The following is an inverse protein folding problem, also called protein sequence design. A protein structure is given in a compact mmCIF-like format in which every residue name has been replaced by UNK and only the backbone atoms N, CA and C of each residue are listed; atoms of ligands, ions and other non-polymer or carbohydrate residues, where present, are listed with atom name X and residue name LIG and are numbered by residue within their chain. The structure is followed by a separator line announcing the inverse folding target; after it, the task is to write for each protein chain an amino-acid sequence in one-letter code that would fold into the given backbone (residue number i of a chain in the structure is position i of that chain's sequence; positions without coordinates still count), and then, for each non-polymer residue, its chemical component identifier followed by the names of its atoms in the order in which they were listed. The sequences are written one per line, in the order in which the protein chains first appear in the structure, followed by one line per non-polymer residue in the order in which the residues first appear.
data_IF_350883801724
#
_entry.id   IF_350883801724
#
_cell.length_a   1.000
_cell.length_b   1.000
_cell.length_c   1.000
_cell.angle_alpha   90.00
_cell.angle_beta   90.00
_cell.angle_gamma   90.00
#
_symmetry.space_group_name_H-M   'P 1'
#
loop_
_entity.id
_entity.type
_entity.pdbx_description
1 polymer ?
#
# COMPACT_ATOMS: atom_id res chain seq x y z
N UNK A 1 -3.97 20.47 -8.56
CA UNK A 1 -4.04 21.70 -7.30
C UNK A 1 -2.86 21.07 -6.66
N UNK A 2 -2.04 22.09 -5.83
CA UNK A 2 -0.72 21.91 -5.33
C UNK A 2 -0.97 22.23 -3.83
N UNK A 3 -0.52 20.92 -3.88
CA UNK A 3 -0.95 20.52 -1.93
C UNK A 3 0.46 21.51 -1.53
N UNK A 4 0.05 22.65 -1.26
CA UNK A 4 0.96 23.77 -0.45
C UNK A 4 1.93 22.99 0.75
N UNK A 5 3.03 23.28 1.23
CA UNK A 5 3.74 22.47 2.21
C UNK A 5 2.92 23.64 3.40
N UNK A 6 2.22 22.54 3.88
CA UNK A 6 1.55 22.76 4.60
C UNK A 6 2.28 22.08 6.14
N UNK A 7 3.05 23.29 6.87
CA UNK A 7 3.77 22.52 8.45
C UNK A 7 3.51 21.04 8.86
N UNK A 8 2.24 21.24 8.95
CA UNK A 8 1.14 20.40 10.13
C UNK A 8 1.24 18.58 8.85
N UNK A 9 2.13 18.99 7.59
CA UNK A 9 1.71 17.00 6.51
C UNK A 9 2.60 16.43 7.30
N UNK A 10 3.98 16.53 8.13
CA UNK A 10 4.83 15.32 9.00
C UNK A 10 4.08 15.40 10.03
N UNK A 11 3.75 16.37 11.23
CA UNK A 11 2.85 15.94 11.90
C UNK A 11 1.66 15.01 12.17
N UNK A 12 0.97 15.15 10.91
CA UNK A 12 -0.28 14.33 10.07
C UNK A 12 0.37 12.93 9.82
N UNK A 13 1.40 12.72 9.11
CA UNK A 13 1.75 11.91 8.61
C UNK A 13 2.14 11.06 9.68
N UNK A 14 2.87 11.46 10.43
CA UNK A 14 3.68 10.58 11.77
C UNK A 14 2.40 10.31 12.70
N UNK A 15 1.85 11.02 13.17
CA UNK A 15 0.32 11.03 13.98
C UNK A 15 -0.59 9.52 13.33
N UNK A 16 -0.88 9.88 11.81
CA UNK A 16 -1.40 8.39 10.87
C UNK A 16 -0.61 7.07 11.06
N UNK A 17 0.64 7.18 11.26
CA UNK A 17 1.23 5.83 10.72
C UNK A 17 1.79 5.47 12.64
N UNK A 18 1.50 6.40 13.45
CA UNK A 18 1.69 6.09 14.82
C UNK A 18 0.19 5.28 15.43
N UNK A 19 -0.93 5.81 14.37
CA UNK A 19 -2.19 5.21 14.68
C UNK A 19 -2.13 4.60 13.78
N UNK A 20 -2.04 4.04 12.67
CA UNK A 20 -1.61 2.55 12.21
C UNK A 20 -0.97 1.24 12.63
N UNK A 21 0.46 1.87 12.59
CA UNK A 21 0.72 1.15 13.81
C UNK A 21 0.39 0.75 15.24
N UNK A 22 -0.35 1.27 15.75
CA UNK A 22 -0.68 0.56 17.02
C UNK A 22 -1.97 -0.53 16.37
N UNK A 23 -2.91 0.36 15.33
CA UNK A 23 -4.15 -0.67 14.54
C UNK A 23 -3.48 -1.80 14.57
N UNK A 24 -2.28 -2.08 13.88
CA UNK A 24 -1.50 -2.84 13.01
C UNK A 24 -1.35 -4.35 14.34
N UNK A 25 -0.88 -3.43 15.72
CA UNK A 25 -0.03 -4.19 16.41
C UNK A 25 -1.09 -5.29 17.07
N UNK A 26 -2.51 -4.69 17.37
CA UNK A 26 -3.46 -5.55 17.46
C UNK A 26 -3.97 -6.62 16.91
N UNK A 27 -3.98 -6.49 15.54
CA UNK A 27 -4.23 -7.61 14.39
C UNK A 27 -3.07 -8.42 14.50
N UNK A 28 -1.73 -8.19 14.33
CA UNK A 28 -0.68 -9.03 14.36
C UNK A 28 -0.58 -10.01 15.36
N UNK A 29 -1.05 -9.35 16.82
CA UNK A 29 -1.25 -10.28 17.89
C UNK A 29 -2.50 -11.34 18.19
N UNK A 30 -2.92 -11.22 16.80
CA UNK A 30 -4.22 -12.30 16.58
C UNK A 30 -3.30 -13.72 15.69
N UNK A 31 -2.24 -13.23 15.04
CA UNK A 31 -1.49 -14.20 14.49
C UNK A 31 -0.42 -15.01 15.13
N UNK A 32 -0.01 -16.09 14.52
CA UNK A 32 1.24 -16.90 15.13
C UNK A 32 2.61 -16.14 14.59
N UNK A 33 3.43 -16.01 15.40
CA UNK A 33 5.03 -15.63 15.08
C UNK A 33 5.57 -15.85 13.52
N UNK A 34 5.17 -17.22 13.34
CA UNK A 34 5.51 -17.56 11.70
C UNK A 34 5.27 -17.46 10.94
N UNK A 35 3.95 -16.96 10.81
CA UNK A 35 2.78 -16.41 10.07
C UNK A 35 3.11 -15.16 9.97
N UNK A 36 3.23 -13.82 10.77
CA UNK A 36 3.47 -12.48 10.56
C UNK A 36 5.46 -12.67 9.93
N UNK A 37 6.22 -13.20 10.52
CA UNK A 37 7.02 -12.96 9.53
C UNK A 37 7.31 -13.24 8.17
N UNK A 38 6.48 -14.53 7.80
CA UNK A 38 6.28 -15.36 6.53
C UNK A 38 5.94 -14.16 5.19
N UNK A 39 4.28 -13.53 5.79
CA UNK A 39 3.53 -12.21 5.73
C UNK A 39 5.01 -11.02 5.34
N UNK A 40 5.42 -10.80 6.40
CA UNK A 40 6.63 -9.52 6.00
C UNK A 40 7.64 -9.92 5.06
N UNK A 41 8.71 -10.64 4.65
CA UNK A 41 8.73 -11.20 4.06
C UNK A 41 8.58 -11.01 2.84
N UNK A 42 7.26 -11.70 2.46
CA UNK A 42 6.69 -11.86 1.51
C UNK A 42 6.12 -10.16 0.46
N UNK A 43 6.00 -9.86 1.52
CA UNK A 43 5.56 -8.22 1.56
C UNK A 43 6.83 -7.50 0.85
N UNK A 44 7.99 -7.65 1.97
CA UNK A 44 9.57 -6.75 1.28
C UNK A 44 9.36 -7.49 -0.13
N UNK A 45 9.85 -8.37 -0.13
CA UNK A 45 10.16 -8.88 -1.20
C UNK A 45 9.43 -8.40 -2.69
N UNK A 46 8.26 -8.48 -2.44
CA UNK A 46 6.99 -7.76 -3.24
C UNK A 46 7.09 -6.48 -3.69
N UNK A 47 7.38 -5.51 -2.42
CA UNK A 47 7.36 -3.96 -2.47
C UNK A 47 8.35 -4.06 -3.49
N UNK A 48 10.22 -4.85 -3.24
CA UNK A 48 11.10 -4.18 -3.68
C UNK A 48 11.05 -4.54 -5.34
N UNK A 49 10.81 -5.57 -5.99
CA UNK A 49 10.32 -5.83 -6.66
C UNK A 49 9.71 -4.56 -7.71
N UNK A 50 8.49 -4.57 -6.91
CA UNK A 50 7.36 -3.33 -7.72
C UNK A 50 8.32 -2.49 -7.91
N UNK A 51 8.98 -1.80 -6.77
CA UNK A 51 9.50 -0.42 -6.34
C UNK A 51 10.75 -0.58 -7.66
N UNK A 52 11.24 -1.55 -7.92
CA UNK A 52 12.39 -1.32 -9.38
C UNK A 52 11.70 -1.61 -10.34
N UNK A 53 10.48 -2.18 -10.56
CA UNK A 53 9.71 -1.66 -11.98
C UNK A 53 9.33 -0.72 -11.93
N UNK A 54 8.93 0.21 -11.26
CA UNK A 54 8.27 1.60 -10.82
C UNK A 54 9.52 2.47 -11.66
N UNK A 55 10.51 2.71 -11.41
CA UNK A 55 11.83 3.35 -11.27
C UNK A 55 12.60 2.61 -12.56
N UNK A 56 12.24 1.34 -13.31
CA UNK A 56 12.56 1.07 -14.48
C UNK A 56 12.19 0.95 -15.99
N UNK A 57 10.92 1.44 -15.74
CA UNK A 57 9.62 0.88 -16.69
C UNK A 57 9.66 2.32 -16.79
N UNK A 58 9.80 2.47 -19.00
CA UNK A 58 9.93 3.60 -19.23
C UNK A 58 8.27 4.12 -19.91
N UNK A 59 7.23 3.04 -20.30
CA UNK A 59 5.75 2.98 -20.32
C UNK A 59 5.50 3.95 -19.18
N UNK A 60 4.73 4.92 -19.43
CA UNK A 60 3.90 5.93 -18.13
C UNK A 60 2.83 4.53 -17.84
N UNK A 61 3.09 4.40 -16.50
CA UNK A 61 1.87 3.83 -16.14
C UNK A 61 0.74 4.49 -15.14
N UNK A 62 0.82 5.71 -15.31
CA UNK A 62 -0.44 6.89 -14.87
C UNK A 62 -2.04 6.41 -15.22
N UNK A 63 -2.02 5.56 -16.69
CA UNK A 63 -3.40 5.13 -16.48
C UNK A 63 -3.91 3.47 -15.96
N UNK A 64 -2.96 2.93 -15.70
CA UNK A 64 -3.04 1.76 -14.83
C UNK A 64 -2.84 2.02 -13.51
N UNK A 65 -2.63 3.02 -12.66
CA UNK A 65 -2.49 3.33 -11.52
C UNK A 65 -4.03 3.87 -11.15
N UNK A 66 -4.12 5.01 -12.10
CA UNK A 66 -5.91 5.22 -12.08
C UNK A 66 -6.95 4.64 -12.13
N UNK A 67 -6.35 3.17 -12.96
CA UNK A 67 -7.65 2.05 -13.02
C UNK A 67 -7.86 1.39 -11.53
N UNK A 68 -6.26 1.40 -11.22
CA UNK A 68 -5.90 0.62 -10.07
C UNK A 68 -7.04 0.85 -8.18
N UNK A 69 -6.44 2.38 -8.53
CA UNK A 69 -7.56 3.73 -7.92
C UNK A 69 -8.51 3.72 -7.68
N UNK A 70 -9.39 2.76 -8.93
CA UNK A 70 -11.34 2.77 -8.89
C UNK A 70 -10.94 1.43 -8.54
N UNK A 71 -10.23 0.22 -8.88
CA UNK A 71 -10.62 -0.99 -8.25
C UNK A 71 -9.94 -1.26 -6.76
N UNK A 72 -9.68 0.12 -5.83
CA UNK A 72 -9.53 -0.34 -4.85
C UNK A 72 -11.22 0.12 -4.28
N UNK A 73 -11.37 1.03 -4.88
CA UNK A 73 -12.84 1.28 -4.01
C UNK A 73 -13.88 0.08 -4.20
N UNK A 74 -13.98 -0.12 -5.78
CA UNK A 74 -14.85 -1.95 -5.33
C UNK A 74 -13.96 -2.67 -4.26
N UNK A 75 -12.99 -3.07 -4.22
CA UNK A 75 -12.53 -3.84 -2.70
C UNK A 75 -13.07 -3.22 -1.56
N UNK A 76 -12.94 -1.88 -1.34
CA UNK A 76 -13.87 -1.74 -0.31
C UNK A 76 -15.29 -1.89 0.01
N UNK A 77 -15.96 -2.06 -1.39
CA UNK A 77 -17.16 -2.34 -1.50
C UNK A 77 -17.32 -3.48 -1.29
N UNK A 78 -16.64 -4.76 -1.66
CA UNK A 78 -16.46 -6.22 -1.74
C UNK A 78 -16.07 -6.56 0.15
N UNK A 79 -15.45 -5.95 0.87
CA UNK A 79 -15.07 -5.95 2.39
C UNK A 79 -16.47 -5.92 2.85
N UNK A 80 -17.48 -4.58 2.73
CA UNK A 80 -18.09 -4.36 2.99
C UNK A 80 -19.81 -5.31 3.13
N UNK A 81 -19.15 -5.63 2.26
CA UNK A 81 -20.13 -6.76 1.75
C UNK A 81 -19.87 -8.60 2.18
N UNK A 82 -18.37 -8.47 2.37
CA UNK A 82 -17.80 -9.62 3.40
C UNK A 82 -18.31 -10.06 4.22
N UNK A 83 -18.51 -8.75 5.31
CA UNK A 83 -18.87 -8.32 6.51
C UNK A 83 -20.56 -9.33 6.93
N UNK A 84 -21.42 -8.85 5.90
CA UNK A 84 -22.43 -9.56 5.87
C UNK A 84 -22.45 -10.71 5.63
N UNK A 85 -21.60 -11.05 4.95
CA UNK A 85 -21.60 -12.58 4.16
C UNK A 85 -20.83 -13.45 4.93
N UNK A 86 -19.85 -12.77 5.81
CA UNK A 86 -18.92 -13.49 7.01
C UNK A 86 -17.98 -14.79 5.75
N UNK A 87 -18.25 -14.74 4.86
CA UNK A 87 -17.40 -15.98 3.83
C UNK A 87 -16.23 -15.92 3.80
N UNK A 88 -15.16 -16.96 4.41
CA UNK A 88 -13.69 -16.74 4.66
C UNK A 88 -13.11 -17.12 2.82
N UNK A 89 -14.19 -17.71 2.19
CA UNK A 89 -13.75 -17.36 0.99
C UNK A 89 -12.77 -16.38 -0.13
N UNK A 90 -14.68 -15.92 0.61
CA UNK A 90 -14.91 -14.42 -0.32
C UNK A 90 -13.14 -13.84 0.31
N UNK A 91 -13.48 -13.63 1.68
CA UNK A 91 -12.28 -12.76 2.38
C UNK A 91 -10.80 -13.05 1.71
N UNK A 92 -10.56 -14.67 1.25
CA UNK A 92 -9.54 -14.85 0.30
C UNK A 92 -9.43 -14.49 -0.46
N UNK A 93 -10.34 -14.49 -1.36
CA UNK A 93 -10.10 -14.09 -3.10
C UNK A 93 -9.90 -12.16 -2.68
N UNK A 94 -10.83 -11.76 -1.63
CA UNK A 94 -10.32 -10.01 -1.81
C UNK A 94 -8.66 -9.93 -1.67
N UNK A 95 -8.45 -11.19 -0.33
CA UNK A 95 -6.95 -10.28 0.15
C UNK A 95 -6.27 -10.83 -0.96
N UNK A 96 -6.24 -12.07 -1.97
CA UNK A 96 -5.41 -12.29 -3.05
C UNK A 96 -5.23 -11.02 -4.07
N UNK A 97 -6.56 -9.98 -4.26
CA UNK A 97 -6.41 -9.36 -5.17
C UNK A 97 -6.10 -8.24 -4.74
N UNK A 98 -6.58 -7.54 -3.29
CA UNK A 98 -5.36 -6.53 -2.82
C UNK A 98 -3.65 -6.70 -2.99
N UNK A 99 -3.35 -7.82 -2.82
CA UNK A 99 -2.14 -7.90 -3.23
C UNK A 99 -1.76 -7.74 -4.99
N UNK A 100 -2.83 -8.04 -5.54
CA UNK A 100 -2.43 -7.86 -6.77
C UNK A 100 -2.57 -6.11 -7.33
N UNK A 101 -3.44 -5.76 -6.78
CA UNK A 101 -3.75 -4.04 -6.62
C UNK A 101 -3.04 -3.47 -6.37
N UNK A 102 -2.48 -3.48 -5.06
CA UNK A 102 -1.84 -2.49 -4.27
C UNK A 102 0.07 -3.08 -5.08
N UNK A 103 0.22 -4.28 -5.45
CA UNK A 103 1.50 -4.02 -6.05
C UNK A 103 1.73 -3.53 -7.59
N UNK A 104 0.52 -3.23 -8.30
CA UNK A 104 0.90 -2.57 -8.89
C UNK A 104 1.08 -1.05 -8.69
N UNK A 105 -0.18 -0.65 -7.27
CA UNK A 105 -0.05 0.63 -7.18
C UNK A 105 1.41 1.12 -6.70
N UNK A 106 2.30 0.44 -6.07
CA UNK A 106 3.52 0.67 -5.60
C UNK A 106 4.22 0.49 -6.78
N UNK A 107 4.36 -0.06 -7.64
CA UNK A 107 4.83 0.25 -9.15
C UNK A 107 4.28 1.69 -9.74
N UNK A 108 3.42 2.04 -9.66
CA UNK A 108 2.94 3.18 -10.36
C UNK A 108 3.02 4.42 -9.05
N UNK A 109 3.68 4.36 -8.02
CA UNK A 109 3.78 5.26 -7.33
C UNK A 109 5.55 6.21 -7.10
N UNK A 110 6.23 4.26 -7.00
CA UNK A 110 7.58 4.61 -7.43
C UNK A 110 8.32 5.04 -8.60
N UNK A 111 7.04 5.12 -10.10
CA UNK A 111 7.37 5.93 -11.18
C UNK A 111 6.86 6.97 -11.26
N UNK A 112 5.60 7.69 -10.18
CA UNK A 112 5.78 8.72 -9.85
C UNK A 112 6.82 9.63 -9.16
N UNK A 113 7.24 9.01 -7.97
CA UNK A 113 8.46 9.76 -7.37
C UNK A 113 9.65 9.92 -8.40
N UNK A 114 9.88 9.15 -9.65
CA UNK A 114 11.01 8.99 -10.69
C UNK A 114 10.98 10.72 -11.15
N UNK A 115 9.16 10.53 -11.24
CA UNK A 115 8.86 11.74 -12.42
C UNK A 115 8.68 13.53 -11.64
N UNK A 116 8.56 12.98 -10.32
CA UNK A 116 8.60 14.32 -9.65
C UNK A 116 10.26 14.42 -9.30
N UNK A 117 11.11 13.49 -8.94
CA UNK A 117 12.36 14.05 -9.08
C UNK A 117 12.83 14.48 -10.11
N UNK A 118 12.53 14.04 -11.04
CA UNK A 118 12.82 14.10 -12.52
C UNK A 118 12.30 16.20 -12.64
N UNK A 119 11.42 16.29 -12.52
CA UNK A 119 10.91 17.82 -12.83
C UNK A 119 11.40 18.42 -11.87
N UNK A 120 11.63 18.07 -10.75
CA UNK A 120 11.79 18.95 -9.63
C UNK A 120 13.76 19.48 -10.13
N UNK A 121 14.01 18.72 -10.57
CA UNK A 121 15.78 18.69 -10.82
C UNK A 121 16.23 18.50 -9.50
N UNK A 122 15.92 17.76 -8.92
CA UNK A 122 15.93 17.00 -7.48
C UNK A 122 15.97 17.92 -6.34
N UNK A 123 15.21 19.19 -6.30
CA UNK A 123 14.33 19.73 -5.11
C UNK A 123 13.56 19.73 -4.89
N UNK A 124 12.56 18.53 -4.66
CA UNK A 124 11.33 18.34 -4.31
C UNK A 124 11.06 18.88 -3.04
N UNK A 125 9.94 19.33 -3.37
CA UNK A 125 8.99 20.39 -2.25
C UNK A 125 8.94 19.46 -1.24
N UNK A 126 9.11 19.31 0.32
CA UNK A 126 9.11 18.61 1.38
C UNK A 126 7.59 18.11 1.60
N UNK A 127 6.54 19.11 1.42
CA UNK A 127 5.07 18.51 0.69
C UNK A 127 5.38 17.36 0.56
N UNK A 128 5.30 17.15 -0.94
CA UNK A 128 5.54 16.16 -2.23
C UNK A 128 6.46 14.65 -1.44
N UNK A 129 7.51 15.03 -1.32
CA UNK A 129 8.57 13.91 -0.34
C UNK A 129 7.57 12.99 0.57
N UNK A 130 6.60 13.99 1.18
CA UNK A 130 6.06 13.19 2.24
C UNK A 130 4.86 12.72 1.71
N UNK A 131 3.58 13.22 1.26
CA UNK A 131 2.64 12.63 0.48
C UNK A 131 3.02 11.39 -0.19
N UNK A 132 4.06 11.23 -0.91
CA UNK A 132 4.97 10.46 -1.94
C UNK A 132 5.03 8.97 -1.04
N UNK A 133 6.26 9.48 0.47
CA UNK A 133 6.69 8.22 1.26
C UNK A 133 4.95 7.52 2.12
N UNK A 134 4.06 8.65 2.33
CA UNK A 134 3.05 7.74 2.50
C UNK A 134 2.18 6.85 1.77
N UNK A 135 2.03 7.78 0.61
CA UNK A 135 1.63 6.50 -0.65
C UNK A 135 2.71 5.04 -0.25
N UNK A 136 3.54 5.09 -0.34
CA UNK A 136 4.33 3.60 -0.60
C UNK A 136 3.93 3.26 1.41
N UNK A 137 4.27 3.86 2.08
CA UNK A 137 3.74 3.41 3.50
C UNK A 137 2.60 2.31 3.57
N UNK A 138 1.36 3.01 3.13
CA UNK A 138 0.15 2.48 2.99
C UNK A 138 0.28 1.24 2.15
N UNK A 139 0.79 1.50 0.96
CA UNK A 139 1.15 0.09 0.01
C UNK A 139 1.72 -0.81 0.86
N UNK A 140 2.49 -0.33 1.42
CA UNK A 140 3.34 -1.68 2.40
C UNK A 140 2.16 -2.31 2.88
N UNK A 141 1.79 -1.25 3.69
CA UNK A 141 0.89 -2.01 4.72
C UNK A 141 -0.61 -2.61 4.76
N UNK A 142 -1.10 -2.24 3.30
CA UNK A 142 -2.06 -3.01 2.84
C UNK A 142 -1.46 -4.45 1.85
N UNK A 143 -0.51 -4.45 1.21
CA UNK A 143 0.14 -5.60 1.28
C UNK A 143 0.57 -6.75 2.10
N UNK A 144 1.17 -6.73 3.14
CA UNK A 144 1.53 -7.31 4.36
C UNK A 144 0.29 -7.52 5.02
N UNK A 145 -0.56 -6.97 5.30
CA UNK A 145 -2.14 -7.42 5.81
C UNK A 145 -2.81 -8.32 5.08
N UNK A 146 -2.63 -7.99 4.18
CA UNK A 146 -3.68 -8.88 2.77
C UNK A 146 -2.50 -10.38 2.83
N UNK A 147 -0.95 -10.39 2.62
CA UNK A 147 -0.11 -11.47 2.98
C UNK A 147 -0.63 -12.40 4.43
N UNK A 148 -0.53 -11.22 5.27
CA UNK A 148 -1.36 -12.01 6.71
C UNK A 148 -2.36 -12.93 6.53
N UNK A 149 -3.83 -12.18 6.01
CA UNK A 149 -4.71 -13.20 5.81
C UNK A 149 -5.11 -14.16 4.81
N UNK A 150 -3.58 -14.36 3.70
CA UNK A 150 -3.60 -15.42 2.87
C UNK A 150 -3.08 -16.58 3.47
N UNK A 151 -1.93 -16.40 4.44
CA UNK A 151 -1.33 -17.25 5.38
C UNK A 151 -2.06 -17.71 6.70
N UNK A 152 -2.89 -16.59 7.24
CA UNK A 152 -3.09 -16.95 8.31
C UNK A 152 -4.73 -17.42 8.40
N UNK A 153 -5.00 -17.97 7.13
CA UNK A 153 -6.54 -18.69 6.76
C UNK A 153 -6.46 -19.93 6.94
N UNK A 154 -4.44 -20.85 7.05
CA UNK A 154 -4.42 -21.91 7.40
C UNK A 154 -4.39 -21.68 8.64
N UNK A 155 -4.18 -21.41 9.74
CA UNK A 155 -3.81 -21.23 11.48
C UNK A 155 -4.67 -21.46 11.94
#
# INVERSE_FOLDING_TARGET
MAYKNSPAALPMFLIYSVVNGFSLSFIVSLYLPGTVLTAFISSAALFFVMAIIGVVIKKDLSGIGRALIGALVGLILAMIVNVFLNSGLFDYIISIVMVLVFAGLIAWDNQKIRYVYEESNGQVATGWAISLALSLYLDFINVFLSFLRIFGSDD
#
